data_IF_405776883774
#
_entry.id   IF_405776883774
#
_cell.length_a   1.000
_cell.length_b   1.000
_cell.length_c   1.000
_cell.angle_alpha   90.00
_cell.angle_beta   90.00
_cell.angle_gamma   90.00
#
_symmetry.space_group_name_H-M   'P 1'
#
loop_
_entity.id
_entity.type
_entity.pdbx_description
1 polymer ?
#
# COMPACT_ATOMS: atom_id res chain seq x y z
N UNK A 1 6.96 12.60 -29.36
CA UNK A 1 6.26 12.39 -28.40
C UNK A 1 6.12 11.97 -26.87
N UNK A 2 5.49 12.47 -25.88
CA UNK A 2 5.70 11.82 -24.37
C UNK A 2 6.12 10.63 -24.39
N UNK A 3 5.71 9.65 -25.13
CA UNK A 3 5.93 8.37 -24.93
C UNK A 3 7.35 8.17 -25.10
N UNK A 4 8.15 8.42 -25.49
CA UNK A 4 9.28 8.44 -25.90
C UNK A 4 10.01 8.60 -24.26
N UNK A 5 9.79 10.00 -23.76
CA UNK A 5 10.32 10.27 -22.57
C UNK A 5 9.77 9.07 -21.65
N UNK A 6 8.84 8.81 -21.51
CA UNK A 6 8.03 8.01 -20.71
C UNK A 6 8.95 7.05 -20.55
N UNK A 7 9.20 6.23 -21.63
CA UNK A 7 10.00 4.89 -22.26
C UNK A 7 11.30 4.67 -20.71
N UNK A 8 11.88 5.30 -20.47
CA UNK A 8 13.22 5.40 -19.65
C UNK A 8 12.61 6.01 -18.16
N UNK A 9 11.43 6.56 -17.73
CA UNK A 9 11.53 6.11 -16.35
C UNK A 9 10.52 4.91 -16.16
N UNK A 10 9.97 4.82 -17.50
CA UNK A 10 9.30 3.30 -17.43
C UNK A 10 10.34 1.84 -17.19
N UNK A 11 11.55 2.24 -17.18
CA UNK A 11 12.36 1.43 -16.46
C UNK A 11 12.83 1.44 -15.66
N UNK A 12 12.79 2.41 -14.57
CA UNK A 12 13.08 2.21 -13.27
C UNK A 12 11.70 1.90 -12.65
N UNK A 13 10.79 2.71 -13.27
CA UNK A 13 9.26 1.94 -12.83
C UNK A 13 8.98 0.53 -12.49
N UNK A 14 9.44 -0.19 -13.91
CA UNK A 14 9.26 -1.72 -13.92
C UNK A 14 10.13 -2.12 -13.15
N UNK A 15 11.40 -2.14 -12.58
CA UNK A 15 12.52 -1.93 -12.16
C UNK A 15 11.93 -2.46 -10.61
N UNK A 16 11.22 -1.01 -9.91
CA UNK A 16 10.61 -1.17 -8.61
C UNK A 16 9.45 -1.94 -8.37
N UNK A 17 8.90 -2.17 -9.35
CA UNK A 17 8.05 -2.97 -9.56
C UNK A 17 7.76 -4.60 -9.38
N UNK A 18 8.70 -5.01 -10.16
CA UNK A 18 9.58 -6.01 -10.15
C UNK A 18 9.86 -6.69 -8.53
N UNK A 19 10.71 -5.65 -8.13
CA UNK A 19 11.22 -6.06 -6.82
C UNK A 19 9.97 -6.03 -5.47
N UNK A 20 9.00 -5.44 -5.95
CA UNK A 20 7.83 -5.18 -4.97
C UNK A 20 7.54 -6.37 -4.97
N UNK A 21 7.16 -6.85 -6.45
CA UNK A 21 6.05 -8.25 -6.63
C UNK A 21 6.94 -9.27 -6.13
N UNK A 22 8.44 -9.35 -6.23
CA UNK A 22 9.57 -10.28 -5.75
C UNK A 22 9.38 -10.73 -4.34
N UNK A 23 8.88 -8.83 -3.60
CA UNK A 23 8.85 -8.95 -1.89
C UNK A 23 8.01 -9.61 -1.64
N UNK A 24 6.52 -9.81 -2.36
CA UNK A 24 5.77 -9.75 -2.05
C UNK A 24 5.22 -11.48 -2.21
N UNK A 25 5.68 -11.98 -3.12
CA UNK A 25 5.61 -12.95 -3.81
C UNK A 25 6.64 -13.77 -2.72
N UNK A 26 7.66 -13.54 -1.76
CA UNK A 26 8.80 -14.39 -0.83
C UNK A 26 7.65 -13.92 0.76
N UNK A 27 6.93 -12.34 0.91
CA UNK A 27 6.13 -13.00 1.97
C UNK A 27 4.98 -13.70 2.23
N UNK A 28 4.59 -14.15 0.92
CA UNK A 28 3.29 -15.24 0.90
C UNK A 28 3.81 -16.54 0.23
N UNK A 29 5.13 -16.71 0.61
CA UNK A 29 5.08 -17.75 0.18
C UNK A 29 4.33 -19.53 0.07
N UNK A 30 4.10 -19.50 1.93
CA UNK A 30 3.99 -20.21 2.74
C UNK A 30 2.30 -20.36 2.85
N UNK A 31 1.85 -19.38 1.72
CA UNK A 31 0.20 -19.12 1.77
C UNK A 31 -0.21 -19.56 0.64
N UNK A 32 -1.55 -20.50 0.47
CA UNK A 32 -1.75 -21.30 -0.45
C UNK A 32 -2.62 -20.24 -1.67
N UNK A 33 -3.40 -18.93 -0.78
CA UNK A 33 -4.29 -18.27 -1.69
C UNK A 33 -3.69 -16.42 -1.74
N UNK A 34 -2.89 -16.56 -1.29
CA UNK A 34 -1.63 -15.16 -1.09
C UNK A 34 -0.70 -15.27 -2.22
N UNK A 35 -0.86 -14.35 -3.33
CA UNK A 35 -0.06 -14.06 -4.09
C UNK A 35 0.80 -12.24 -3.69
N UNK A 36 -0.14 -11.45 -3.32
CA UNK A 36 -0.20 -10.30 -3.60
C UNK A 36 -0.97 -9.11 -1.83
N UNK A 37 -0.58 -8.47 -2.26
CA UNK A 37 -1.22 -7.70 -0.74
C UNK A 37 -2.44 -7.17 -0.69
N UNK A 38 -2.87 -7.32 -1.99
CA UNK A 38 -4.13 -6.69 -2.09
C UNK A 38 -5.62 -7.42 -2.00
N UNK A 39 -4.72 -8.91 -2.12
CA UNK A 39 -5.05 -10.30 -1.40
C UNK A 39 -5.24 -10.22 0.33
N UNK A 40 -4.49 -9.64 0.87
CA UNK A 40 -4.66 -9.71 2.26
C UNK A 40 -6.19 -9.66 3.13
N UNK A 41 -6.08 -10.53 3.66
CA UNK A 41 -7.46 -10.62 4.59
C UNK A 41 -6.80 -9.93 6.15
N UNK A 42 -8.33 -9.55 7.10
CA UNK A 42 -7.66 -8.58 8.27
C UNK A 42 -6.77 -9.52 8.78
N UNK A 43 -6.74 -10.98 8.84
CA UNK A 43 -5.60 -11.57 9.77
C UNK A 43 -4.46 -10.97 9.11
N UNK A 44 -4.19 -11.35 7.68
CA UNK A 44 -3.07 -11.12 6.91
C UNK A 44 -2.54 -9.52 7.20
N UNK A 45 -3.27 -8.38 7.38
CA UNK A 45 -2.93 -7.36 7.29
C UNK A 45 -2.26 -7.08 8.56
N UNK A 46 -3.14 -8.00 9.76
CA UNK A 46 -2.09 -7.25 11.45
C UNK A 46 -1.09 -7.73 11.22
N UNK A 47 -0.91 -8.98 10.62
CA UNK A 47 0.50 -9.61 10.65
C UNK A 47 1.72 -8.83 9.91
N UNK A 48 1.16 -8.54 8.57
CA UNK A 48 2.43 -7.82 7.64
C UNK A 48 1.92 -6.26 7.54
N UNK A 49 0.89 -5.29 8.33
CA UNK A 49 1.24 -4.37 8.10
C UNK A 49 1.13 -3.22 9.22
N UNK A 50 1.59 -3.95 10.12
CA UNK A 50 1.92 -2.80 11.60
C UNK A 50 2.43 -1.73 11.01
N UNK A 51 1.96 -0.96 11.97
CA UNK A 51 2.69 0.22 12.29
C UNK A 51 3.09 1.06 13.90
N UNK A 52 4.26 1.81 13.17
CA UNK A 52 5.07 2.43 14.61
C UNK A 52 3.74 3.76 14.86
N UNK A 53 4.22 3.99 16.18
CA UNK A 53 3.56 5.20 16.90
C UNK A 53 3.11 6.25 15.79
N UNK A 54 3.72 6.66 15.38
CA UNK A 54 3.21 8.00 14.55
C UNK A 54 2.55 7.78 13.29
N UNK A 55 2.55 6.31 12.52
CA UNK A 55 1.92 6.06 11.69
C UNK A 55 0.75 5.97 11.98
N UNK A 56 0.10 5.14 13.04
CA UNK A 56 -0.59 4.49 14.03
C UNK A 56 -1.58 5.90 14.02
N UNK A 57 -1.12 6.87 14.72
CA UNK A 57 -1.73 8.41 14.69
C UNK A 57 -2.05 8.76 13.93
N UNK A 58 -1.25 8.98 13.23
CA UNK A 58 -1.92 9.88 11.07
C UNK A 58 -2.46 9.18 11.22
N UNK A 59 -3.11 7.41 10.65
CA UNK A 59 -3.86 6.62 10.36
C UNK A 59 -5.33 7.09 10.97
N UNK A 60 -4.91 7.10 12.71
CA UNK A 60 -6.29 7.30 13.52
C UNK A 60 -7.05 8.34 13.41
N UNK A 61 -5.90 9.98 13.03
CA UNK A 61 -6.54 11.20 12.98
C UNK A 61 -7.35 10.91 11.64
N UNK A 62 -7.10 10.16 10.57
CA UNK A 62 -7.38 10.50 8.99
C UNK A 62 -8.73 9.81 9.22
N UNK A 63 -8.67 8.69 10.09
CA UNK A 63 -10.23 7.77 9.81
C UNK A 63 -11.07 8.34 11.18
N UNK A 64 -10.76 9.74 12.25
CA UNK A 64 -11.36 10.52 12.52
C UNK A 64 -12.29 11.30 11.81
N UNK A 65 -11.27 12.38 10.95
CA UNK A 65 -11.63 13.59 10.38
C UNK A 65 -12.30 13.05 8.94
N UNK A 66 -11.95 11.91 8.41
CA UNK A 66 -12.47 11.69 6.77
C UNK A 66 -13.98 10.20 7.19
N UNK A 67 -14.09 10.18 8.49
CA UNK A 67 -15.44 8.87 8.85
C UNK A 67 -14.68 8.03 7.97
N UNK A 68 -14.14 7.83 8.08
CA UNK A 68 -13.38 6.46 6.56
C UNK A 68 -14.23 5.00 7.67
N UNK A 69 -14.18 3.82 7.11
CA UNK A 69 -15.21 2.86 7.88
C UNK A 69 -13.86 1.98 7.74
N UNK A 70 -14.35 0.82 8.38
CA UNK A 70 -13.19 -0.17 8.82
C UNK A 70 -13.12 -1.25 7.62
N UNK A 71 -13.68 -0.76 6.30
CA UNK A 71 -13.23 -1.47 4.87
C UNK A 71 -12.21 -0.62 4.63
N UNK A 72 -12.57 0.94 4.57
CA UNK A 72 -11.44 1.52 4.05
C UNK A 72 -10.09 1.85 5.01
N UNK A 73 -10.06 1.36 6.17
CA UNK A 73 -8.75 1.54 7.22
C UNK A 73 -7.89 -0.08 6.63
N UNK A 74 -8.52 -1.21 6.32
CA UNK A 74 -7.95 -1.92 5.59
C UNK A 74 -7.25 -1.66 4.65
N UNK A 75 -8.11 -0.63 3.60
CA UNK A 75 -7.68 -0.69 2.23
C UNK A 75 -6.20 -0.01 2.29
N UNK A 76 -6.47 0.93 3.25
CA UNK A 76 -5.54 1.84 3.33
C UNK A 76 -4.21 1.31 3.72
N UNK A 77 -4.06 0.22 4.55
CA UNK A 77 -3.41 -0.51 5.14
C UNK A 77 -2.32 -1.32 3.75
N UNK A 78 -3.26 -1.73 3.04
CA UNK A 78 -2.89 -2.52 2.13
C UNK A 78 -2.16 -2.09 1.19
N UNK A 79 -2.57 -0.47 0.60
CA UNK A 79 -2.21 0.42 -0.12
C UNK A 79 -0.63 0.96 0.29
N UNK A 80 -0.78 1.10 1.72
CA UNK A 80 0.67 1.28 2.67
C UNK A 80 1.34 0.74 2.18
N UNK A 81 1.37 -0.80 2.50
CA UNK A 81 2.27 -1.91 2.29
C UNK A 81 2.69 -2.06 1.16
N UNK A 82 2.15 -1.91 0.06
CA UNK A 82 2.60 -1.77 -1.49
C UNK A 82 3.46 -0.97 -1.71
N UNK A 83 3.20 0.78 -1.07
CA UNK A 83 3.64 1.76 -1.11
C UNK A 83 5.14 1.10 -0.59
N UNK A 84 5.11 0.93 0.64
CA UNK A 84 6.32 0.77 1.32
C UNK A 84 7.05 -0.14 0.31
N UNK A 85 6.84 -1.25 -0.25
CA UNK A 85 7.28 -2.29 -1.04
C UNK A 85 7.95 -1.69 -2.42
N UNK A 86 7.09 -0.83 -2.97
CA UNK A 86 7.93 -0.17 -4.18
C UNK A 86 8.79 1.06 -3.83
N UNK A 87 8.82 1.29 -2.26
CA UNK A 87 10.07 2.19 -1.75
C UNK A 87 11.16 1.40 -1.20
N UNK A 88 10.87 0.20 -1.08
CA UNK A 88 12.50 -0.44 -0.56
C UNK A 88 12.28 -0.81 0.72
N UNK A 89 11.03 -0.58 1.07
CA UNK A 89 11.26 -0.48 2.86
C UNK A 89 10.85 -1.69 3.28
N UNK A 90 11.17 -2.22 4.57
CA UNK A 90 10.38 -3.12 5.30
C UNK A 90 9.37 -2.66 6.28
N UNK A 91 8.84 -1.74 6.76
CA UNK A 91 7.78 -1.28 7.37
C UNK A 91 7.11 0.17 6.92
N UNK A 92 6.27 -0.08 7.00
CA UNK A 92 5.03 1.46 6.60
C UNK A 92 5.32 2.28 7.66
N UNK A 93 6.04 3.65 6.96
CA UNK A 93 6.08 4.62 7.44
C UNK A 93 5.21 5.83 7.51
N UNK A 94 5.40 6.67 8.13
CA UNK A 94 4.10 7.60 8.03
C UNK A 94 3.93 8.03 6.74
N UNK A 95 4.91 8.10 6.14
CA UNK A 95 4.73 8.70 4.30
C UNK A 95 4.07 8.04 3.64
N UNK A 96 4.10 6.61 3.82
CA UNK A 96 3.64 5.46 3.17
C UNK A 96 2.00 5.70 3.42
N UNK A 97 2.00 5.90 4.75
CA UNK A 97 0.26 6.04 4.96
C UNK A 97 -0.43 7.39 4.41
N UNK A 98 0.51 8.42 4.27
CA UNK A 98 -0.06 9.76 4.04
C UNK A 98 -0.06 9.60 2.72
N UNK A 99 0.42 8.78 1.55
CA UNK A 99 0.50 8.65 0.38
C UNK A 99 -0.63 7.94 0.25
N UNK A 100 -0.89 7.10 1.05
CA UNK A 100 -2.71 5.79 0.84
C UNK A 100 -3.73 6.82 1.12
N UNK A 101 -3.77 7.93 2.30
CA UNK A 101 -4.74 8.61 2.30
C UNK A 101 -4.52 9.57 1.04
N UNK A 102 -3.73 10.04 0.43
CA UNK A 102 -4.16 11.28 -0.74
C UNK A 102 -4.30 9.96 -1.70
N UNK A 103 -4.11 8.91 -1.83
CA UNK A 103 -4.39 8.47 -2.86
C UNK A 103 -5.94 7.92 -2.94
N UNK A 104 -6.67 8.24 -1.69
CA UNK A 104 -8.22 7.55 -1.51
C UNK A 104 -8.63 9.02 -1.87
N UNK A 105 -8.22 10.05 -1.96
CA UNK A 105 -8.65 11.02 -1.82
C UNK A 105 -9.11 11.62 -3.41
N UNK A 106 -8.35 10.94 -3.96
CA UNK A 106 -8.09 11.32 -5.54
C UNK A 106 -8.99 10.59 -6.62
N UNK A 107 -9.17 9.21 -5.60
CA UNK A 107 -9.80 8.10 -6.27
C UNK A 107 -11.02 7.55 -5.51
N UNK A 108 -11.78 8.63 -5.55
CA UNK A 108 -12.88 8.12 -4.51
C UNK A 108 -14.08 6.83 -4.59
N UNK A 109 -14.41 7.06 -5.96
CA UNK A 109 -15.26 5.88 -6.41
C UNK A 109 -14.62 5.03 -6.22
N UNK A 110 -13.19 4.22 -6.89
CA UNK A 110 -12.75 2.98 -6.18
C UNK A 110 -12.96 2.54 -5.06
N UNK A 111 -12.41 3.40 -3.92
CA UNK A 111 -12.15 2.97 -2.95
C UNK A 111 -13.99 2.84 -2.49
N UNK A 112 -14.76 3.39 -2.37
CA UNK A 112 -16.31 3.30 -2.11
C UNK A 112 -17.06 2.30 -2.68
N UNK A 113 -16.66 1.87 -3.53
CA UNK A 113 -17.04 0.29 -4.78
C UNK A 113 -16.66 -1.01 -3.89
#
# INVERSE_FOLDING_TARGET
>A
LASKEEGEPSKEIQSRVQKAREVQLTRFKKSRNLFANAQMESQDIKSYCGLDSESSELLRTAMDKLGLSARAYDRILKVSRTIADLDGKNKIDSIHISEAIQYRSLDRQLWLG
#
